data_IF_977921096818
#
_entry.id   IF_977921096818
#
_cell.length_a   1.000
_cell.length_b   1.000
_cell.length_c   1.000
_cell.angle_alpha   90.00
_cell.angle_beta   90.00
_cell.angle_gamma   90.00
#
_symmetry.space_group_name_H-M   'P 1'
#
loop_
_entity.id
_entity.type
_entity.pdbx_description
1 polymer ?
#
# COMPACT_ATOMS: atom_id res chain seq x y z
N UNK A 1 -38.86 2.40 -38.54
CA UNK A 1 -37.22 3.04 -38.40
C UNK A 1 -36.82 2.47 -37.07
N UNK A 2 -36.41 0.83 -36.79
CA UNK A 2 -36.18 0.31 -35.70
C UNK A 2 -35.05 -0.32 -35.45
N UNK A 3 -34.10 -0.05 -35.29
CA UNK A 3 -32.75 -0.58 -35.15
C UNK A 3 -31.20 0.16 -34.96
N UNK A 4 -31.23 1.12 -34.34
CA UNK A 4 -29.33 1.94 -34.49
C UNK A 4 -29.60 2.27 -33.27
N UNK A 5 -30.50 1.78 -32.03
CA UNK A 5 -30.45 2.27 -30.65
C UNK A 5 -29.48 1.14 -29.71
N UNK A 6 -28.62 0.31 -30.05
CA UNK A 6 -28.36 -0.86 -29.84
C UNK A 6 -26.92 -1.23 -29.55
N UNK A 7 -26.05 0.12 -30.08
CA UNK A 7 -24.52 -0.19 -30.05
C UNK A 7 -24.15 0.55 -29.41
N UNK A 8 -24.94 1.77 -28.43
CA UNK A 8 -24.08 2.50 -27.23
C UNK A 8 -23.69 2.26 -26.37
N UNK A 9 -24.67 1.30 -25.58
CA UNK A 9 -24.55 0.89 -24.33
C UNK A 9 -23.31 0.00 -23.71
N UNK A 10 -22.68 -0.77 -24.74
CA UNK A 10 -21.72 -2.05 -24.32
C UNK A 10 -20.24 -1.50 -23.74
N UNK A 11 -20.39 0.05 -24.25
CA UNK A 11 -18.64 0.38 -23.86
C UNK A 11 -18.36 1.28 -22.57
N UNK A 12 -19.80 1.55 -21.62
CA UNK A 12 -19.44 2.15 -20.41
C UNK A 12 -19.09 1.17 -19.33
N UNK A 13 -18.78 0.07 -19.33
CA UNK A 13 -18.72 -0.95 -17.74
C UNK A 13 -17.08 -1.41 -17.62
N UNK A 14 -16.25 -1.04 -18.15
CA UNK A 14 -14.97 -1.62 -17.72
C UNK A 14 -14.08 -0.25 -17.54
N UNK A 15 -14.40 0.70 -16.45
CA UNK A 15 -13.29 1.16 -15.66
C UNK A 15 -13.49 0.60 -14.23
N UNK A 16 -13.44 -1.16 -14.12
CA UNK A 16 -12.71 -1.39 -12.98
C UNK A 16 -11.39 -0.92 -12.97
N UNK A 17 -10.85 0.30 -11.87
CA UNK A 17 -9.34 0.28 -11.46
C UNK A 17 -8.81 -0.85 -10.85
N UNK A 18 -8.18 -1.24 -11.42
CA UNK A 18 -7.34 -2.16 -10.83
C UNK A 18 -6.09 -1.72 -10.39
N UNK A 19 -6.18 -1.14 -8.79
CA UNK A 19 -5.73 -0.77 -8.37
C UNK A 19 -5.17 -1.43 -7.37
N UNK A 20 -4.14 -1.23 -6.24
CA UNK A 20 -3.45 -2.11 -5.48
C UNK A 20 -4.36 -1.96 -3.65
N UNK A 21 -4.84 -2.80 -3.72
CA UNK A 21 -5.49 -2.77 -2.44
C UNK A 21 -4.29 -2.52 -0.89
N UNK A 22 -4.93 -1.63 -0.46
CA UNK A 22 -4.47 -0.99 0.73
C UNK A 22 -5.69 -1.18 1.93
N UNK A 23 -5.00 -1.65 2.74
CA UNK A 23 -5.93 -1.08 4.45
C UNK A 23 -4.95 -0.83 5.73
N UNK A 24 -5.08 0.39 6.20
CA UNK A 24 -4.37 0.95 6.95
C UNK A 24 -5.28 1.55 8.20
N UNK A 25 -4.23 0.82 9.50
CA UNK A 25 -5.17 1.10 10.80
C UNK A 25 -4.57 1.81 12.01
N UNK A 26 -5.02 3.07 12.54
CA UNK A 26 -3.55 4.30 13.01
C UNK A 26 -4.31 4.12 14.46
N UNK A 27 -3.31 3.74 15.23
CA UNK A 27 -3.91 3.82 16.45
C UNK A 27 -3.11 5.43 17.25
N UNK A 28 -2.74 6.37 16.35
CA UNK A 28 -2.41 7.40 16.82
C UNK A 28 -2.04 7.91 15.57
N UNK A 29 -2.47 9.23 15.46
CA UNK A 29 -2.23 10.41 13.86
C UNK A 29 -1.40 11.56 14.62
N UNK A 30 -0.86 12.37 14.10
CA UNK A 30 -0.08 13.17 13.85
C UNK A 30 -0.31 14.04 12.80
N UNK A 31 0.13 15.25 13.18
CA UNK A 31 0.38 16.48 11.34
C UNK A 31 1.19 15.66 10.80
N UNK A 32 1.17 15.90 9.23
CA UNK A 32 1.78 15.46 8.30
C UNK A 32 3.78 15.81 8.28
N UNK A 33 4.14 14.56 8.34
CA UNK A 33 5.53 14.36 8.45
C UNK A 33 6.25 14.46 7.04
N UNK A 34 6.56 16.12 6.24
CA UNK A 34 7.43 16.17 5.14
C UNK A 34 9.21 15.98 5.41
N UNK A 35 9.41 15.10 6.26
CA UNK A 35 11.12 14.59 5.87
C UNK A 35 10.88 13.38 5.27
N UNK A 36 12.64 12.44 5.49
CA UNK A 36 12.87 11.63 5.07
C UNK A 36 12.27 10.46 5.58
N UNK A 37 11.27 9.55 5.02
CA UNK A 37 10.89 8.23 5.44
C UNK A 37 12.04 7.39 5.82
N UNK A 38 12.81 6.94 7.23
CA UNK A 38 13.47 5.72 7.46
C UNK A 38 12.39 4.37 7.09
N UNK A 39 13.00 3.59 6.16
CA UNK A 39 12.52 1.86 5.85
C UNK A 39 13.55 0.98 6.93
N UNK A 40 12.80 0.91 7.90
CA UNK A 40 13.22 -0.55 8.62
C UNK A 40 13.54 -1.93 7.79
N UNK A 41 14.37 -2.82 7.54
CA UNK A 41 14.16 -4.12 6.11
C UNK A 41 13.50 -5.06 7.38
N UNK A 42 13.14 -6.01 6.76
CA UNK A 42 12.38 -7.40 7.86
C UNK A 42 13.48 -7.80 7.94
N UNK A 43 12.63 -8.58 9.34
CA UNK A 43 13.90 -8.48 10.52
C UNK A 43 14.84 -7.71 10.91
N UNK A 44 14.81 -6.79 11.06
CA UNK A 44 16.10 -5.55 11.52
C UNK A 44 14.89 -4.68 12.71
N UNK A 45 15.88 -4.38 13.71
CA UNK A 45 15.59 -4.04 15.11
C UNK A 45 15.20 -2.67 14.65
N UNK A 46 14.02 -1.98 15.03
CA UNK A 46 13.52 -0.70 15.84
C UNK A 46 14.50 0.08 16.22
N UNK A 47 15.11 1.44 15.64
CA UNK A 47 15.85 2.34 16.00
C UNK A 47 15.50 2.37 17.82
N UNK A 48 15.87 2.94 18.99
CA UNK A 48 15.55 3.71 20.22
C UNK A 48 14.95 4.68 19.89
N UNK A 49 13.74 5.24 20.82
CA UNK A 49 13.29 6.57 20.70
C UNK A 49 12.05 6.52 19.93
N UNK A 50 11.33 5.42 19.15
CA UNK A 50 10.33 5.18 18.52
C UNK A 50 9.47 4.19 19.15
N UNK A 51 7.99 5.32 18.61
CA UNK A 51 6.48 4.52 19.18
C UNK A 51 5.95 3.87 17.97
N UNK A 52 5.40 2.79 17.87
CA UNK A 52 4.52 2.53 16.98
C UNK A 52 3.26 2.76 16.90
N UNK A 53 2.76 3.44 15.57
CA UNK A 53 1.31 4.55 15.67
C UNK A 53 0.80 3.70 14.97
N UNK A 54 0.50 2.25 14.04
CA UNK A 54 -0.42 1.98 13.31
C UNK A 54 0.39 0.58 12.72
N UNK A 55 -0.39 0.61 11.73
CA UNK A 55 -0.08 -1.10 10.50
C UNK A 55 -0.67 -0.99 9.35
N UNK A 56 -0.09 -1.19 8.16
CA UNK A 56 -0.45 -0.78 7.08
C UNK A 56 -0.48 -2.73 6.14
N UNK A 57 -1.12 -2.89 5.43
CA UNK A 57 -1.15 -3.72 4.93
C UNK A 57 -1.48 -3.17 3.21
N UNK A 58 -0.78 -3.79 2.40
CA UNK A 58 -0.55 -3.05 0.86
C UNK A 58 -0.11 -4.36 -0.41
N UNK A 59 -1.35 -4.93 -0.65
CA UNK A 59 -1.20 -5.97 -1.90
C UNK A 59 -2.86 -6.00 -2.24
N UNK A 60 -2.69 -6.83 -3.65
CA UNK A 60 -3.85 -7.42 -4.26
C UNK A 60 -4.01 -8.98 -3.72
N UNK A 61 -5.11 -8.98 -3.84
CA UNK A 61 -5.53 -10.56 -3.92
C UNK A 61 -6.07 -11.07 -4.99
N UNK A 62 -5.39 -11.27 -6.30
CA UNK A 62 -6.57 -11.30 -7.78
C UNK A 62 -5.37 -11.50 -8.46
N UNK A 63 -6.15 -11.07 -9.71
CA UNK A 63 -5.49 -10.84 -11.20
C UNK A 63 -4.80 -9.97 -11.68
N UNK A 64 -4.34 -9.09 -10.69
CA UNK A 64 -3.94 -7.58 -11.04
C UNK A 64 -2.63 -7.52 -12.50
N UNK A 65 -3.17 -6.46 -12.90
CA UNK A 65 -2.02 -6.28 -14.28
C UNK A 65 -0.70 -5.79 -13.14
N UNK A 66 0.11 -6.32 -13.40
CA UNK A 66 1.59 -6.54 -12.81
C UNK A 66 2.45 -5.56 -12.50
N UNK A 67 2.29 -3.83 -13.42
CA UNK A 67 3.04 -3.01 -13.36
C UNK A 67 2.85 -2.14 -12.08
N UNK A 68 1.84 -2.15 -11.31
CA UNK A 68 2.25 -1.44 -10.26
C UNK A 68 1.63 -1.84 -8.57
N UNK A 69 2.70 -3.70 -9.22
CA UNK A 69 2.43 -4.56 -7.76
C UNK A 69 4.00 -4.85 -7.48
N UNK A 70 4.78 -3.75 -7.72
CA UNK A 70 6.19 -3.82 -7.87
C UNK A 70 6.41 -3.64 -5.97
N UNK A 71 7.74 -4.49 -5.47
CA UNK A 71 8.19 -4.15 -4.04
C UNK A 71 8.37 -2.98 -3.78
N UNK A 72 8.85 -2.25 -4.78
CA UNK A 72 9.11 -0.35 -4.90
C UNK A 72 7.74 0.17 -4.84
N UNK A 73 7.06 0.09 -5.64
CA UNK A 73 5.84 0.39 -5.59
C UNK A 73 5.06 0.33 -4.53
N UNK A 74 4.89 -0.45 -3.97
CA UNK A 74 3.91 -0.51 -2.11
C UNK A 74 4.81 0.34 -1.00
N UNK A 75 6.21 0.09 -1.17
CA UNK A 75 6.90 0.35 -0.48
C UNK A 75 6.71 2.29 -0.62
N UNK A 76 6.84 2.89 -1.98
CA UNK A 76 6.68 4.06 -2.07
C UNK A 76 4.77 4.68 -1.57
N UNK A 77 4.09 3.63 -1.82
CA UNK A 77 2.72 3.89 -1.28
C UNK A 77 2.52 4.04 0.41
N UNK A 78 3.21 3.44 0.99
CA UNK A 78 3.57 3.24 2.38
C UNK A 78 4.23 4.28 2.80
N UNK A 79 5.23 4.83 2.34
CA UNK A 79 5.73 6.33 2.45
C UNK A 79 4.81 7.43 2.54
N UNK A 80 3.81 7.05 1.29
CA UNK A 80 2.99 8.65 1.44
C UNK A 80 2.15 8.76 2.72
N UNK A 81 1.29 7.56 2.59
CA UNK A 81 0.50 7.00 3.97
C UNK A 81 1.14 7.00 5.24
N UNK A 82 2.63 6.77 5.70
CA UNK A 82 2.74 7.41 6.84
C UNK A 82 3.61 8.73 6.93
N UNK A 83 3.47 9.25 5.59
CA UNK A 83 3.85 10.96 5.97
C UNK A 83 2.51 11.55 6.32
N UNK A 84 1.73 11.59 5.44
CA UNK A 84 0.65 11.95 5.98
C UNK A 84 -0.53 11.70 7.13
N UNK A 85 0.26 10.75 8.00
CA UNK A 85 -0.20 10.41 9.51
C UNK A 85 1.03 10.60 10.15
N UNK A 86 1.65 11.02 9.76
CA UNK A 86 2.59 11.97 10.57
C UNK A 86 3.91 11.04 11.26
N UNK A 87 3.75 9.88 10.57
CA UNK A 87 5.34 8.75 10.92
C UNK A 87 6.29 9.05 9.93
N UNK A 88 7.40 8.80 10.83
CA UNK A 88 8.67 9.52 10.62
C UNK A 88 9.58 7.78 9.92
N UNK A 89 9.00 6.97 10.46
CA UNK A 89 9.93 5.60 10.17
C UNK A 89 8.52 4.48 9.74
N UNK A 90 8.80 3.49 9.03
CA UNK A 90 8.40 2.72 8.63
C UNK A 90 9.21 1.01 8.56
N UNK A 91 8.64 0.10 9.43
CA UNK A 91 9.28 -1.42 9.40
C UNK A 91 8.15 -2.61 8.68
N UNK A 92 9.41 -2.71 7.65
CA UNK A 92 8.42 -4.12 6.76
C UNK A 92 8.53 -4.91 8.00
N UNK A 93 7.19 -5.57 8.46
CA UNK A 93 7.05 -6.98 8.83
C UNK A 93 6.50 -7.58 8.30
N UNK A 94 6.15 -8.17 6.78
CA UNK A 94 5.77 -9.23 5.97
C UNK A 94 5.91 -9.01 4.68
N UNK A 95 6.98 -9.76 3.93
CA UNK A 95 6.39 -9.63 2.78
C UNK A 95 6.15 -11.37 1.81
N UNK A 96 4.90 -11.07 1.29
CA UNK A 96 4.71 -12.25 0.66
C UNK A 96 4.75 -12.15 -0.65
N UNK A 97 5.63 -12.84 -1.51
CA UNK A 97 6.55 -12.82 -2.59
C UNK A 97 4.94 -13.39 -3.63
N UNK A 98 4.60 -12.98 -5.22
CA UNK A 98 3.85 -12.96 -5.90
C UNK A 98 4.18 -14.72 -6.14
N UNK A 99 2.82 -15.70 -6.30
CA UNK A 99 3.45 -17.31 -6.89
C UNK A 99 2.28 -17.52 -7.96
N UNK A 100 3.06 -18.28 -8.31
CA UNK A 100 2.38 -18.59 -9.68
C UNK A 100 0.85 -19.29 -9.94
N UNK A 101 0.48 -19.70 -9.17
CA UNK A 101 -0.60 -20.31 -8.82
C UNK A 101 -1.49 -19.20 -7.98
N UNK A 102 -1.61 -18.41 -6.93
CA UNK A 102 -2.26 -17.29 -6.43
C UNK A 102 -2.20 -15.85 -6.88
N UNK A 103 -1.42 -15.43 -6.98
CA UNK A 103 -0.98 -13.76 -7.53
C UNK A 103 0.27 -13.63 -8.23
N UNK A 104 0.36 -12.30 -9.10
CA UNK A 104 0.94 -12.02 -9.61
C UNK A 104 1.81 -10.67 -8.33
N UNK A 105 1.32 -10.24 -7.39
CA UNK A 105 1.41 -9.09 -6.79
C UNK A 105 2.33 -9.24 -5.76
N UNK A 106 2.94 -8.45 -5.01
CA UNK A 106 3.98 -8.74 -3.44
C UNK A 106 2.62 -8.12 -2.44
N UNK A 107 2.50 -8.80 -1.04
CA UNK A 107 2.01 -8.17 -0.34
C UNK A 107 2.56 -7.94 0.96
N UNK A 108 2.77 -6.65 1.36
CA UNK A 108 3.83 -6.13 2.52
C UNK A 108 2.66 -5.60 3.31
N UNK A 109 3.24 -6.05 4.52
CA UNK A 109 2.56 -5.56 5.68
C UNK A 109 3.70 -4.70 6.50
N UNK A 110 3.56 -3.56 7.09
CA UNK A 110 4.36 -2.69 7.56
C UNK A 110 4.18 -2.41 9.20
N UNK A 111 4.74 -1.80 9.77
CA UNK A 111 4.37 -1.11 10.70
C UNK A 111 4.89 0.37 10.65
N UNK A 112 4.17 1.46 11.47
CA UNK A 112 4.08 3.25 11.14
C UNK A 112 4.88 3.64 12.69
N UNK A 113 5.89 4.03 12.70
CA UNK A 113 6.39 4.65 13.59
C UNK A 113 6.52 6.40 13.60
N UNK A 114 6.79 7.09 14.80
CA UNK A 114 6.78 8.35 15.33
C UNK A 114 8.49 8.13 16.05
N UNK A 115 9.05 9.23 16.12
CA UNK A 115 9.85 9.39 17.15
C UNK A 115 9.51 9.90 18.48
N UNK A 116 9.77 9.78 19.08
CA UNK A 116 9.46 10.37 20.62
C UNK A 116 10.47 10.49 20.89
N UNK A 117 10.47 12.06 21.84
CA UNK A 117 11.63 12.88 21.86
C UNK A 117 11.58 12.82 23.28
#
# INVERSE_FOLDING_TARGET
MKGKVLILITSLLLLSGCGLKKTVSMYETRQPYYGEITVVPLGQSIPEGYKMIGTGSYGEKGFTRTKNCTLEAIIEQARADAKEKGASLISIMKIKEPSIWTTSCYYVTVSFYIKEN
#
